data_IF_314625722113
#
_entry.id   IF_314625722113
#
_cell.length_a   1.000
_cell.length_b   1.000
_cell.length_c   1.000
_cell.angle_alpha   90.00
_cell.angle_beta   90.00
_cell.angle_gamma   90.00
#
_symmetry.space_group_name_H-M   'P 1'
#
loop_
_entity.id
_entity.type
_entity.pdbx_description
1 polymer ?
#
# COMPACT_ATOMS: atom_id res chain seq x y z
N UNK A 1 -26.54 14.83 -17.12
CA UNK A 1 -26.58 15.06 -18.75
C UNK A 1 -25.78 16.29 -18.90
N UNK A 2 -24.30 16.30 -18.61
CA UNK A 2 -23.70 17.84 -18.75
C UNK A 2 -21.86 17.20 -18.66
N UNK A 3 -21.58 15.97 -18.33
CA UNK A 3 -19.81 15.60 -17.72
C UNK A 3 -19.67 14.73 -18.98
N UNK A 4 -20.12 14.71 -20.19
CA UNK A 4 -19.62 13.71 -21.32
C UNK A 4 -19.15 14.65 -22.51
N UNK A 5 -19.35 16.23 -21.94
CA UNK A 5 -18.47 17.19 -22.93
C UNK A 5 -17.17 17.60 -22.89
N UNK A 6 -15.93 17.41 -22.20
CA UNK A 6 -15.06 17.57 -22.54
C UNK A 6 -13.94 16.60 -22.63
N UNK A 7 -14.42 15.38 -23.72
CA UNK A 7 -13.37 15.20 -24.28
C UNK A 7 -13.05 15.35 -25.67
N UNK A 8 -11.64 16.41 -25.62
CA UNK A 8 -11.40 16.37 -27.35
C UNK A 8 -11.38 15.44 -28.20
N UNK A 9 -11.46 16.06 -29.19
CA UNK A 9 -12.22 15.02 -30.43
C UNK A 9 -10.52 14.70 -30.93
N UNK A 10 -10.16 13.12 -31.35
CA UNK A 10 -9.18 12.51 -32.17
C UNK A 10 -9.77 11.73 -32.80
N UNK A 11 -10.23 12.23 -33.69
CA UNK A 11 -10.87 11.34 -34.50
C UNK A 11 -10.13 10.55 -36.08
N UNK A 12 -10.54 9.89 -36.31
CA UNK A 12 -9.66 8.59 -37.06
C UNK A 12 -8.64 9.31 -38.52
N UNK A 13 -7.39 8.65 -38.35
CA UNK A 13 -7.07 8.27 -39.95
C UNK A 13 -6.30 6.83 -39.45
N UNK A 14 -6.99 6.03 -40.37
CA UNK A 14 -6.72 4.82 -40.93
C UNK A 14 -5.27 3.96 -41.38
N UNK A 15 -4.88 3.30 -40.87
CA UNK A 15 -4.06 2.32 -41.48
C UNK A 15 -2.63 2.47 -41.91
N UNK A 16 -1.72 1.96 -40.79
CA UNK A 16 -0.99 1.12 -40.63
C UNK A 16 -0.27 1.10 -39.68
N UNK A 17 -0.12 -0.41 -39.34
CA UNK A 17 1.10 -1.19 -38.25
C UNK A 17 1.29 -0.46 -36.72
N UNK A 18 0.70 -0.91 -36.06
CA UNK A 18 0.86 -1.44 -34.38
C UNK A 18 0.30 -2.19 -33.90
N UNK A 19 0.59 -3.48 -34.29
CA UNK A 19 -0.19 -4.52 -33.16
C UNK A 19 -0.07 -3.96 -31.58
N UNK A 20 -1.51 -3.40 -31.53
CA UNK A 20 -1.54 -3.70 -29.85
C UNK A 20 -1.76 -4.61 -29.44
N UNK A 21 -0.62 -5.70 -29.16
CA UNK A 21 0.10 -6.45 -28.35
C UNK A 21 -0.99 -7.15 -27.10
N UNK A 22 -2.01 -7.28 -27.29
CA UNK A 22 -2.89 -7.42 -25.84
C UNK A 22 -1.63 -7.99 -25.07
N UNK A 23 -1.07 -7.19 -24.28
CA UNK A 23 -0.44 -7.34 -23.34
C UNK A 23 -0.96 -8.49 -22.35
N UNK A 24 -0.98 -9.47 -22.63
CA UNK A 24 -1.38 -11.06 -22.15
C UNK A 24 -0.86 -10.69 -20.97
N UNK A 25 -2.27 -10.38 -20.03
CA UNK A 25 -2.36 -10.07 -18.31
C UNK A 25 -1.50 -11.26 -17.56
N UNK A 26 -1.46 -12.74 -18.11
CA UNK A 26 -0.66 -13.64 -17.94
C UNK A 26 0.56 -13.66 -18.13
N UNK A 27 1.35 -12.97 -19.11
CA UNK A 27 2.89 -12.37 -19.03
C UNK A 27 3.40 -11.78 -17.53
N UNK A 28 2.99 -10.65 -17.34
CA UNK A 28 2.68 -10.31 -16.09
C UNK A 28 3.07 -11.09 -15.07
N UNK A 29 2.43 -11.87 -14.74
CA UNK A 29 2.29 -13.34 -13.77
C UNK A 29 3.61 -13.87 -13.89
N UNK A 30 4.40 -13.70 -14.75
CA UNK A 30 5.62 -14.70 -15.23
C UNK A 30 6.84 -14.19 -14.94
N UNK A 31 6.57 -12.79 -13.97
CA UNK A 31 7.61 -12.10 -13.88
C UNK A 31 7.93 -12.02 -12.40
N UNK A 32 9.07 -12.64 -11.90
CA UNK A 32 9.40 -13.38 -11.10
C UNK A 32 9.42 -12.06 -9.81
N UNK A 33 9.71 -11.01 -9.76
CA UNK A 33 9.72 -9.62 -8.83
C UNK A 33 8.12 -9.78 -8.39
N UNK A 34 7.14 -9.97 -9.74
CA UNK A 34 5.50 -9.75 -8.82
C UNK A 34 5.16 -10.64 -8.13
N UNK A 35 5.65 -11.54 -7.87
CA UNK A 35 5.10 -12.56 -7.01
C UNK A 35 6.05 -12.59 -5.45
N UNK A 36 6.88 -11.43 -5.63
CA UNK A 36 7.94 -11.24 -4.11
C UNK A 36 6.70 -10.01 -4.02
N UNK A 37 6.16 -9.07 -4.58
CA UNK A 37 5.36 -8.15 -4.39
C UNK A 37 3.95 -8.64 -3.66
N UNK A 38 3.25 -9.73 -4.34
CA UNK A 38 1.89 -10.71 -3.96
C UNK A 38 2.46 -11.34 -2.19
N UNK A 39 3.54 -11.97 -2.86
CA UNK A 39 3.61 -12.59 -1.09
C UNK A 39 4.02 -11.50 -0.13
N UNK A 40 4.33 -10.71 -0.29
CA UNK A 40 4.33 -9.50 0.97
C UNK A 40 3.20 -8.65 1.02
N UNK A 41 2.03 -8.50 -0.13
CA UNK A 41 1.39 -7.74 0.26
C UNK A 41 0.06 -8.91 1.27
N UNK A 42 -0.08 -10.12 1.10
CA UNK A 42 -0.63 -11.03 1.45
C UNK A 42 -0.26 -10.95 2.98
N UNK A 43 1.05 -11.30 3.61
CA UNK A 43 1.73 -11.11 4.46
C UNK A 43 1.24 -9.99 5.69
N UNK A 44 1.18 -8.32 4.62
CA UNK A 44 1.04 -6.93 5.64
C UNK A 44 -0.87 -7.21 5.56
N UNK A 45 -1.54 -8.36 4.53
CA UNK A 45 -3.02 -7.96 4.99
C UNK A 45 -3.39 -9.14 6.06
N UNK A 46 -2.82 -10.01 6.32
CA UNK A 46 -2.79 -10.92 7.51
C UNK A 46 -2.39 -10.40 8.32
N UNK A 47 -1.17 -10.08 8.32
CA UNK A 47 -1.08 -8.81 10.26
C UNK A 47 -2.00 -7.99 10.11
N UNK A 48 -2.44 -6.80 9.39
CA UNK A 48 -3.27 -6.02 9.50
C UNK A 48 -4.46 -6.80 10.11
N UNK A 49 -5.37 -7.83 9.42
CA UNK A 49 -5.77 -8.87 10.39
C UNK A 49 -5.81 -9.01 11.62
N UNK A 50 -4.71 -10.02 11.99
CA UNK A 50 -4.26 -9.89 13.02
C UNK A 50 -4.12 -8.75 14.35
N UNK A 51 -3.70 -7.30 13.68
CA UNK A 51 -3.57 -6.35 14.59
C UNK A 51 -4.87 -6.06 15.02
N UNK A 52 -5.83 -5.98 14.06
CA UNK A 52 -7.19 -5.65 14.20
C UNK A 52 -7.79 -6.90 15.54
N UNK A 53 -7.62 -7.74 15.30
CA UNK A 53 -8.29 -9.12 16.28
C UNK A 53 -7.47 -8.79 17.48
N UNK A 54 -6.58 -8.10 17.52
CA UNK A 54 -5.36 -7.87 19.07
C UNK A 54 -6.24 -6.65 19.42
N UNK A 55 -6.04 -5.80 18.55
CA UNK A 55 -6.57 -4.53 19.37
C UNK A 55 -7.79 -4.72 20.42
N UNK A 56 -8.96 -5.22 19.22
CA UNK A 56 -9.81 -5.47 19.78
C UNK A 56 -9.87 -5.56 21.45
N UNK A 57 -9.66 -6.84 22.28
CA UNK A 57 -9.56 -7.22 23.43
C UNK A 57 -8.34 -6.56 23.91
N UNK A 58 -7.27 -6.16 23.41
CA UNK A 58 -6.74 -4.74 24.18
C UNK A 58 -7.25 -3.58 24.33
N UNK A 59 -8.22 -3.08 23.76
CA UNK A 59 -8.66 -1.61 24.02
C UNK A 59 -10.26 -1.95 24.99
N UNK A 60 -10.72 -3.23 24.90
CA UNK A 60 -11.73 -3.07 25.70
C UNK A 60 -11.62 -3.76 27.43
N UNK A 61 -10.20 -4.55 27.47
CA UNK A 61 -10.22 -5.05 28.37
C UNK A 61 -9.37 -4.36 29.14
N UNK A 62 -8.39 -3.46 28.39
CA UNK A 62 -7.46 -2.50 29.30
C UNK A 62 -8.09 -1.09 29.72
N UNK A 63 -9.36 -0.51 28.85
CA UNK A 63 -10.08 0.62 28.99
C UNK A 63 -11.72 0.96 28.82
N UNK A 64 -11.74 -0.45 28.74
CA UNK A 64 -13.27 -0.55 29.01
C UNK A 64 -14.24 0.29 28.30
N UNK A 65 -13.30 0.23 26.67
CA UNK A 65 -13.87 1.40 25.76
C UNK A 65 -14.75 0.71 24.47
N UNK A 66 -15.34 1.24 23.88
CA UNK A 66 -16.24 0.92 22.61
C UNK A 66 -15.45 0.46 21.47
N UNK A 67 -15.50 -0.41 20.99
CA UNK A 67 -15.18 -0.78 19.38
C UNK A 67 -15.01 0.16 18.36
N UNK A 68 -15.70 1.66 18.60
CA UNK A 68 -15.96 2.64 17.94
C UNK A 68 -13.79 3.21 17.57
N UNK A 69 -13.40 2.99 19.27
CA UNK A 69 -12.57 3.29 19.10
C UNK A 69 -11.20 2.58 18.13
N UNK A 70 -11.45 1.29 18.01
CA UNK A 70 -10.60 0.55 17.36
C UNK A 70 -10.84 0.68 16.10
N UNK A 71 -11.90 1.15 15.25
CA UNK A 71 -12.21 1.53 14.25
C UNK A 71 -11.67 2.91 14.28
N UNK A 72 -11.80 3.79 14.79
CA UNK A 72 -10.60 4.96 15.03
C UNK A 72 -9.53 4.87 14.36
N UNK A 73 -8.69 3.90 15.49
CA UNK A 73 -7.45 3.91 14.71
C UNK A 73 -7.01 3.12 13.58
N UNK A 74 -7.88 2.28 13.20
CA UNK A 74 -7.69 1.86 11.67
C UNK A 74 -7.80 2.92 10.86
N UNK A 75 -8.90 4.04 10.70
CA UNK A 75 -9.38 4.90 10.37
C UNK A 75 -8.17 5.90 9.72
N UNK A 76 -7.52 6.07 11.03
CA UNK A 76 -6.38 7.13 11.45
C UNK A 76 -5.50 6.31 10.22
N UNK A 77 -4.95 5.18 10.25
CA UNK A 77 -4.14 4.68 9.85
C UNK A 77 -4.37 4.55 7.96
N UNK A 78 -5.86 4.67 7.66
CA UNK A 78 -6.37 4.52 6.17
C UNK A 78 -6.27 5.71 5.89
N UNK A 79 -6.37 6.77 6.31
CA UNK A 79 -6.30 8.48 6.60
C UNK A 79 -4.77 8.41 5.84
N UNK A 80 -3.82 7.83 7.13
CA UNK A 80 -2.42 8.54 6.81
C UNK A 80 -2.00 8.00 5.51
N UNK A 81 -2.49 6.10 5.28
CA UNK A 81 -2.08 5.80 3.66
C UNK A 81 -2.63 6.92 2.35
N UNK A 82 -4.08 7.80 2.81
CA UNK A 82 -4.76 8.20 1.65
C UNK A 82 -3.91 9.75 1.45
N UNK A 83 -3.41 10.19 2.54
CA UNK A 83 -2.61 11.08 2.18
C UNK A 83 -1.25 10.66 1.71
N UNK A 84 -0.61 9.71 2.32
CA UNK A 84 0.74 9.04 1.59
C UNK A 84 0.71 8.79 0.05
N UNK A 85 -0.30 8.37 -0.63
CA UNK A 85 -0.51 8.12 -1.70
C UNK A 85 -0.05 9.35 -2.81
N UNK A 86 -0.72 10.69 -2.46
CA UNK A 86 -0.48 11.56 -3.43
C UNK A 86 0.81 11.92 -3.70
N UNK A 87 1.48 11.87 -2.24
CA UNK A 87 2.42 12.11 -1.69
C UNK A 87 4.01 10.89 -2.77
N UNK A 88 3.77 9.96 -2.57
CA UNK A 88 4.33 8.75 -2.69
C UNK A 88 4.19 8.63 -4.24
N UNK A 89 3.12 9.04 -4.84
CA UNK A 89 2.88 8.99 -6.45
C UNK A 89 3.36 10.06 -6.99
N UNK A 90 3.41 11.51 -6.27
CA UNK A 90 4.32 12.71 -6.65
C UNK A 90 6.00 12.20 -6.89
N UNK A 91 6.30 11.76 -5.75
CA UNK A 91 7.87 11.05 -5.88
C UNK A 91 8.18 10.55 -6.63
N UNK A 92 7.39 8.94 -7.01
CA UNK A 92 7.52 7.88 -7.39
C UNK A 92 7.79 8.41 -9.29
N UNK A 93 6.72 9.69 -9.35
CA UNK A 93 7.01 10.46 -10.82
C UNK A 93 7.89 10.86 -11.37
N UNK A 94 8.28 11.53 -10.09
CA UNK A 94 9.76 12.18 -10.57
C UNK A 94 11.09 11.69 -10.50
N UNK A 95 11.32 10.24 -10.09
CA UNK A 95 12.67 9.25 -10.05
C UNK A 95 12.45 7.93 -10.39
N UNK A 96 13.72 7.79 -11.30
CA UNK A 96 13.74 6.84 -12.36
C UNK A 96 14.00 5.50 -11.50
N UNK A 97 14.10 5.66 -10.32
CA UNK A 97 14.30 4.11 -9.56
C UNK A 97 13.23 3.87 -8.76
N UNK A 98 12.11 3.71 -9.25
CA UNK A 98 10.71 2.92 -8.32
C UNK A 98 11.29 1.81 -7.40
N UNK A 99 11.99 0.72 -8.20
CA UNK A 99 12.87 -0.29 -7.21
C UNK A 99 12.79 0.00 -6.16
N UNK A 100 14.07 1.28 -5.70
CA UNK A 100 14.50 2.07 -4.23
C UNK A 100 13.21 1.90 -3.65
N UNK A 101 12.32 3.42 -4.04
CA UNK A 101 11.06 3.25 -2.81
C UNK A 101 10.28 2.42 -2.50
N UNK A 102 9.85 0.85 -3.14
CA UNK A 102 9.53 -0.23 -2.73
C UNK A 102 10.31 -0.69 -1.49
N UNK A 103 11.63 -0.53 -1.53
CA UNK A 103 12.24 -1.31 -0.83
C UNK A 103 12.20 -0.36 0.10
N UNK A 104 12.05 0.89 0.20
CA UNK A 104 12.46 1.92 0.82
C UNK A 104 10.99 1.78 2.10
N UNK A 105 9.74 1.54 1.52
CA UNK A 105 8.47 1.56 1.90
C UNK A 105 8.12 0.21 2.20
N UNK A 106 8.89 -0.58 1.59
CA UNK A 106 8.49 -2.05 2.81
C UNK A 106 9.48 -2.40 3.83
N UNK A 107 10.53 -1.34 4.06
CA UNK A 107 11.60 -1.03 4.96
C UNK A 107 10.54 -0.74 6.45
N UNK A 108 10.24 0.56 6.16
CA UNK A 108 9.24 1.42 6.92
C UNK A 108 8.40 0.15 7.24
N UNK A 109 7.31 -0.31 6.79
CA UNK A 109 6.26 -1.16 7.09
C UNK A 109 7.17 -2.44 7.52
N UNK A 110 7.95 -2.63 7.58
CA UNK A 110 8.49 -3.88 8.54
C UNK A 110 8.99 -3.76 9.68
N UNK A 111 9.56 -2.32 9.92
CA UNK A 111 10.13 -1.49 11.10
C UNK A 111 9.03 -1.50 11.98
N UNK A 112 7.98 -0.98 11.41
CA UNK A 112 6.28 -0.68 11.98
C UNK A 112 5.63 -1.92 12.50
N UNK A 113 6.11 -3.38 11.58
CA UNK A 113 5.54 -4.43 12.49
C UNK A 113 6.41 -4.83 13.43
N UNK A 114 7.55 -4.85 13.40
CA UNK A 114 8.52 -4.98 14.23
C UNK A 114 8.41 -3.79 15.64
N UNK A 115 8.22 -2.49 15.68
CA UNK A 115 7.94 -1.82 16.65
C UNK A 115 6.18 -2.40 17.67
N UNK A 116 5.40 -2.89 16.75
CA UNK A 116 4.05 -3.58 16.92
C UNK A 116 4.40 -5.14 17.47
N UNK A 117 5.21 -6.04 16.97
CA UNK A 117 5.82 -7.32 17.46
C UNK A 117 5.56 -7.49 19.13
N UNK A 118 5.06 -8.31 19.61
CA UNK A 118 4.46 -8.68 20.69
C UNK A 118 5.75 -9.14 21.83
N UNK A 119 7.44 -8.44 22.18
CA UNK A 119 7.69 -9.07 22.80
C UNK A 119 7.43 -9.58 24.38
N UNK A 120 7.31 -10.73 24.18
CA UNK A 120 7.11 -11.59 25.43
C UNK A 120 8.51 -11.74 26.86
N UNK A 121 8.38 -10.62 27.16
CA UNK A 121 9.11 -10.24 28.06
C UNK A 121 9.98 -8.95 28.59
N UNK A 122 9.26 -8.00 27.60
CA UNK A 122 9.02 -6.10 28.28
C UNK A 122 7.59 -6.04 29.00
N UNK A 123 7.71 -5.68 30.52
CA UNK A 123 6.39 -5.24 31.11
C UNK A 123 6.49 -3.58 30.53
N UNK A 124 6.71 -3.49 28.89
CA UNK A 124 6.44 -2.19 28.26
C UNK A 124 5.01 -1.98 28.81
N UNK A 125 4.09 -1.06 29.54
CA UNK A 125 3.25 0.00 28.99
C UNK A 125 3.00 0.21 27.69
N UNK A 126 2.13 -0.83 26.90
CA UNK A 126 1.98 -0.80 25.51
C UNK A 126 1.01 0.40 25.81
N UNK A 127 1.53 1.78 25.58
CA UNK A 127 0.72 3.30 25.58
C UNK A 127 0.54 3.26 24.45
N UNK A 128 -0.84 3.38 24.04
CA UNK A 128 -1.81 3.95 22.82
C UNK A 128 -0.62 4.52 21.90
N UNK A 129 -0.15 5.36 22.07
CA UNK A 129 0.43 6.45 21.72
C UNK A 129 1.53 5.42 20.41
N UNK A 130 2.32 4.41 20.94
CA UNK A 130 3.16 3.57 20.54
C UNK A 130 2.78 2.85 19.46
N UNK A 131 1.38 2.23 19.25
CA UNK A 131 0.59 1.51 18.96
C UNK A 131 -0.19 2.90 17.56
N UNK A 132 -0.43 4.24 17.98
CA UNK A 132 -1.11 5.03 16.63
C UNK A 132 0.23 4.77 15.96
N UNK A 133 1.73 5.60 17.07
CA UNK A 133 2.37 5.91 15.88
C UNK A 133 2.97 4.87 14.85
N UNK A 134 3.04 3.61 15.46
CA UNK A 134 3.20 2.53 14.68
C UNK A 134 1.89 1.63 13.63
N UNK A 135 0.70 2.50 14.23
CA UNK A 135 -0.21 2.36 12.65
C UNK A 135 -0.11 3.23 11.65
N UNK A 136 0.55 4.46 11.67
CA UNK A 136 0.59 5.54 11.13
C UNK A 136 2.16 5.46 10.32
N UNK A 137 2.99 4.85 10.92
CA UNK A 137 4.13 4.38 10.01
C UNK A 137 3.61 3.57 8.99
N UNK A 138 2.96 2.51 9.46
CA UNK A 138 2.36 1.49 8.80
C UNK A 138 1.78 1.77 7.51
N UNK A 139 0.81 2.76 7.94
CA UNK A 139 -0.19 3.21 6.64
C UNK A 139 0.76 3.90 5.78
N UNK A 140 1.68 4.38 5.95
CA UNK A 140 2.32 5.22 5.26
C UNK A 140 3.20 4.71 4.33
N UNK A 141 4.24 3.22 4.79
CA UNK A 141 4.78 2.27 4.13
C UNK A 141 4.30 1.90 3.20
N UNK A 142 2.54 0.76 3.53
CA UNK A 142 2.17 0.06 3.15
C UNK A 142 1.30 1.27 2.02
N UNK A 143 0.96 2.42 2.05
CA UNK A 143 0.62 3.26 1.04
C UNK A 143 1.75 3.66 -0.25
N UNK A 144 2.93 3.65 0.32
CA UNK A 144 4.14 3.65 -0.49
C UNK A 144 4.33 2.71 -1.37
N UNK A 145 4.29 1.13 -0.82
CA UNK A 145 4.36 0.18 -1.33
C UNK A 145 3.59 -0.23 -2.68
N UNK A 146 2.02 0.03 -2.07
CA UNK A 146 0.80 0.14 -3.01
C UNK A 146 1.18 0.94 -4.52
N UNK A 147 1.57 2.60 -4.29
CA UNK A 147 1.81 3.38 -5.26
C UNK A 147 2.78 2.39 -6.23
N UNK A 148 3.62 2.63 -5.34
CA UNK A 148 4.92 2.09 -6.23
C UNK A 148 4.58 0.61 -6.88
N UNK A 149 4.39 0.16 -6.23
CA UNK A 149 4.13 -1.35 -6.90
C UNK A 149 3.33 -1.24 -8.38
N UNK A 150 2.28 -0.20 -8.44
CA UNK A 150 1.31 -0.25 -9.50
C UNK A 150 2.27 0.63 -10.37
N UNK A 151 3.51 1.67 -10.04
CA UNK A 151 4.00 2.55 -11.12
C UNK A 151 5.23 1.46 -11.64
N UNK A 152 5.85 0.49 -10.42
CA UNK A 152 6.44 -0.61 -11.14
C UNK A 152 5.97 -1.33 -12.07
N UNK A 153 5.14 -1.96 -11.95
CA UNK A 153 3.80 -2.98 -12.91
C UNK A 153 3.71 -1.94 -14.11
N UNK A 154 3.65 -0.89 -14.48
CA UNK A 154 3.12 0.27 -15.58
C UNK A 154 4.61 0.32 -16.21
N UNK A 155 5.93 0.71 -15.95
CA UNK A 155 7.27 0.76 -16.80
C UNK A 155 7.45 -0.53 -16.58
N UNK A 156 6.88 -1.71 -16.26
CA UNK A 156 7.13 -3.31 -16.44
C UNK A 156 6.95 -3.49 -17.83
N UNK A 157 5.62 -2.82 -17.99
CA UNK A 157 4.80 -3.26 -18.97
C UNK A 157 5.07 -2.73 -20.33
N UNK A 158 5.98 -1.31 -20.55
CA UNK A 158 6.33 -0.44 -21.38
C UNK A 158 8.11 -1.23 -21.76
N UNK A 159 8.52 -1.38 -20.68
CA UNK A 159 9.85 -1.82 -21.25
C UNK A 159 9.60 -3.80 -22.20
N UNK A 160 8.33 -4.53 -21.59
CA UNK A 160 7.95 -5.59 -22.88
C UNK A 160 7.56 -5.38 -24.34
N UNK A 161 7.67 -4.02 -24.63
CA UNK A 161 7.27 -4.38 -25.87
C UNK A 161 8.36 -4.60 -27.22
#
# INVERSE_FOLDING_TARGET
MVSFYFLPDYYDEDKKSEKSEEVKIWKIFTIGGIYVSFITFIFSTMSNGFLSITLEPQVLRKYGLSPLYVGLLFGLKDGANSLASPFWGYVCDRYWRVKIFILVSSCLALMSFFLLGPFPGIPLHRTLSVVILALILNGIGIGGQQVAGVVDAMREVVLVK
#
